data_IF_360509390097
#
_entry.id   IF_360509390097
#
_cell.length_a   1.000
_cell.length_b   1.000
_cell.length_c   1.000
_cell.angle_alpha   90.00
_cell.angle_beta   90.00
_cell.angle_gamma   90.00
#
_symmetry.space_group_name_H-M   'P 1'
#
loop_
_entity.id
_entity.type
_entity.pdbx_description
1 polymer ?
#
# COMPACT_ATOMS: atom_id res chain seq x y z
N UNK A 1 -35.24 30.92 78.56
CA UNK A 1 -34.51 30.17 78.37
C UNK A 1 -34.25 29.58 76.67
N UNK A 2 -35.15 28.71 76.43
CA UNK A 2 -35.37 28.62 74.84
C UNK A 2 -34.38 29.65 74.08
N UNK A 3 -34.22 30.54 74.19
CA UNK A 3 -33.35 31.15 73.53
C UNK A 3 -31.28 31.67 73.92
N UNK A 4 -30.76 31.01 74.63
CA UNK A 4 -29.99 30.79 75.07
C UNK A 4 -29.84 29.10 75.09
N UNK A 5 -30.64 28.49 74.82
CA UNK A 5 -30.79 26.94 73.98
C UNK A 5 -29.95 26.76 72.70
N UNK A 6 -31.18 27.74 72.08
CA UNK A 6 -30.86 28.03 70.59
C UNK A 6 -29.62 28.45 70.14
N UNK A 7 -29.17 29.37 71.08
CA UNK A 7 -27.81 30.27 70.61
C UNK A 7 -26.45 28.87 70.92
N UNK A 8 -26.63 28.18 71.86
CA UNK A 8 -26.02 26.64 71.84
C UNK A 8 -25.88 26.24 70.97
N UNK A 9 -27.59 25.44 70.45
CA UNK A 9 -27.55 24.67 69.61
C UNK A 9 -26.76 25.34 67.89
N UNK A 10 -27.26 26.54 68.14
CA UNK A 10 -26.81 27.33 66.33
C UNK A 10 -24.87 27.36 66.92
N UNK A 11 -24.35 28.23 68.13
CA UNK A 11 -23.22 27.49 68.30
C UNK A 11 -22.05 26.45 67.96
N UNK A 12 -22.73 25.33 68.25
CA UNK A 12 -22.16 23.67 68.11
C UNK A 12 -22.33 22.99 66.45
N UNK A 13 -23.15 23.76 66.22
CA UNK A 13 -23.55 22.88 65.00
C UNK A 13 -23.52 23.41 63.61
N UNK A 14 -23.00 25.17 63.36
CA UNK A 14 -23.00 26.20 62.26
C UNK A 14 -21.11 26.14 62.35
N UNK A 15 -20.67 25.71 61.50
CA UNK A 15 -19.26 25.82 60.98
C UNK A 15 -19.52 26.59 60.12
N UNK A 16 -18.78 27.81 59.77
CA UNK A 16 -18.30 28.45 58.60
C UNK A 16 -17.21 28.98 58.20
N UNK A 17 -17.00 28.23 56.98
CA UNK A 17 -15.09 28.84 55.77
C UNK A 17 -15.02 30.03 55.60
N UNK A 18 -14.27 30.56 55.70
CA UNK A 18 -14.30 31.88 55.00
C UNK A 18 -13.08 31.85 53.98
N UNK A 19 -13.38 31.69 53.20
CA UNK A 19 -12.06 31.94 52.27
C UNK A 19 -11.67 33.09 51.33
N UNK A 20 -10.48 33.98 51.55
CA UNK A 20 -10.33 35.01 51.67
C UNK A 20 -8.84 35.18 50.89
N UNK A 21 -8.57 36.19 49.64
CA UNK A 21 -7.46 36.24 49.01
C UNK A 21 -6.39 37.48 49.68
N UNK A 22 -5.53 37.14 50.23
CA UNK A 22 -4.68 38.40 50.36
C UNK A 22 -4.28 39.15 49.58
N UNK A 23 -4.12 38.90 48.35
CA UNK A 23 -3.70 39.70 46.82
C UNK A 23 -4.93 40.87 46.70
N UNK A 24 -6.02 40.27 47.06
CA UNK A 24 -7.40 41.48 47.13
C UNK A 24 -7.15 42.84 47.91
N UNK A 25 -7.46 43.71 47.03
CA UNK A 25 -7.43 44.93 47.11
C UNK A 25 -7.84 45.50 48.64
N UNK A 26 -9.03 44.98 48.78
CA UNK A 26 -10.09 44.90 49.90
C UNK A 26 -9.70 43.98 51.16
N UNK A 27 -8.56 43.33 50.81
CA UNK A 27 -8.37 42.56 52.20
C UNK A 27 -8.33 43.34 53.40
N UNK A 28 -7.56 44.55 53.76
CA UNK A 28 -7.30 44.73 54.33
C UNK A 28 -8.83 45.78 55.48
N UNK A 29 -9.59 46.24 54.59
CA UNK A 29 -10.80 46.64 54.41
C UNK A 29 -11.88 45.57 54.96
N UNK A 30 -11.79 44.56 54.25
CA UNK A 30 -12.80 43.46 55.43
C UNK A 30 -11.76 42.91 56.36
N UNK A 31 -10.77 43.23 56.89
CA UNK A 31 -9.97 42.57 57.89
C UNK A 31 -10.20 43.52 59.15
N UNK A 32 -10.33 44.64 58.89
CA UNK A 32 -10.79 45.71 59.47
C UNK A 32 -11.90 45.83 60.30
N UNK A 33 -12.68 45.83 59.23
CA UNK A 33 -14.30 46.14 59.37
C UNK A 33 -15.04 45.14 60.34
N UNK A 34 -14.40 43.49 60.57
CA UNK A 34 -14.97 42.29 61.32
C UNK A 34 -14.00 41.74 61.78
N UNK A 35 -13.39 42.69 63.29
CA UNK A 35 -12.54 41.33 64.55
C UNK A 35 -12.72 40.43 64.55
N UNK A 36 -14.09 39.39 64.31
CA UNK A 36 -14.56 38.26 64.95
C UNK A 36 -13.49 37.55 63.78
N UNK A 37 -13.22 37.83 62.95
CA UNK A 37 -12.79 36.97 61.70
C UNK A 37 -11.24 36.35 62.48
N UNK A 38 -10.72 36.85 63.40
CA UNK A 38 -9.55 36.66 63.65
C UNK A 38 -9.10 36.16 64.69
N UNK A 39 -10.57 37.10 65.60
CA UNK A 39 -10.47 36.28 66.88
C UNK A 39 -11.75 35.41 67.54
N UNK A 40 -11.99 34.99 66.81
CA UNK A 40 -13.48 33.71 66.47
C UNK A 40 -12.79 32.42 65.75
N UNK A 41 -12.48 32.59 64.27
CA UNK A 41 -12.02 31.76 63.41
C UNK A 41 -10.36 31.38 63.63
N UNK A 42 -10.14 30.14 63.15
CA UNK A 42 -8.63 29.27 62.82
C UNK A 42 -8.19 30.18 61.50
N UNK A 43 -7.42 30.47 61.56
CA UNK A 43 -6.76 30.89 60.31
C UNK A 43 -5.51 29.67 59.70
N UNK A 44 -6.16 29.30 59.02
CA UNK A 44 -5.46 28.41 58.19
C UNK A 44 -4.60 29.07 56.70
N UNK A 45 -3.53 29.54 57.08
CA UNK A 45 -2.80 29.84 55.38
C UNK A 45 -2.27 28.90 54.67
N UNK A 46 -3.17 29.08 53.71
CA UNK A 46 -2.71 28.20 52.33
C UNK A 46 -1.53 28.39 51.75
N UNK A 47 -1.06 29.68 51.91
CA UNK A 47 0.16 29.93 50.71
C UNK A 47 -0.27 29.59 49.40
N UNK A 48 0.90 30.31 48.56
CA UNK A 48 1.22 29.48 47.19
C UNK A 48 1.70 28.18 46.98
N UNK A 49 1.15 27.35 45.96
CA UNK A 49 1.90 26.11 46.01
C UNK A 49 3.20 26.02 45.91
N UNK A 50 3.63 25.09 46.29
CA UNK A 50 5.17 24.91 46.41
C UNK A 50 5.94 24.15 45.08
N UNK A 51 7.34 24.52 44.75
CA UNK A 51 7.60 24.13 43.74
C UNK A 51 7.23 22.33 43.29
N UNK A 52 7.43 21.47 44.70
CA UNK A 52 7.28 20.40 44.93
C UNK A 52 5.53 19.70 44.49
N UNK A 53 4.81 20.69 45.12
CA UNK A 53 2.95 20.40 45.04
C UNK A 53 2.69 20.61 43.43
N UNK A 54 3.80 22.01 42.99
CA UNK A 54 3.11 22.06 41.04
C UNK A 54 3.84 20.80 40.21
N UNK A 55 5.54 20.30 41.00
CA UNK A 55 5.95 18.90 40.01
C UNK A 55 4.98 17.87 40.50
N UNK A 56 4.72 17.19 41.30
CA UNK A 56 3.33 16.28 41.50
C UNK A 56 2.26 16.34 41.33
N UNK A 57 2.08 17.92 40.99
CA UNK A 57 0.00 17.96 40.16
C UNK A 57 0.43 17.78 38.83
N UNK A 58 1.65 18.13 38.35
CA UNK A 58 1.86 18.04 36.86
C UNK A 58 2.34 16.49 36.61
N UNK A 59 3.10 15.53 37.37
CA UNK A 59 2.74 14.43 36.92
C UNK A 59 1.85 13.74 37.29
N UNK A 60 0.68 13.88 37.91
CA UNK A 60 -0.59 13.46 37.83
C UNK A 60 -1.30 13.81 36.33
N UNK A 61 -1.32 14.42 36.73
CA UNK A 61 -1.95 15.30 35.27
C UNK A 61 -1.40 14.90 34.14
N UNK A 62 -0.38 14.40 33.87
CA UNK A 62 0.55 13.61 32.43
C UNK A 62 0.48 12.56 32.78
N UNK A 63 0.32 11.79 33.42
CA UNK A 63 0.23 10.06 33.71
C UNK A 63 -0.38 9.36 32.80
N UNK A 64 -1.29 9.92 31.95
CA UNK A 64 -2.37 9.54 30.72
C UNK A 64 -1.50 9.73 29.49
N UNK A 65 -0.30 10.52 29.42
CA UNK A 65 0.67 11.01 28.05
C UNK A 65 1.62 9.76 28.43
N UNK A 66 2.03 9.18 26.83
CA UNK A 66 3.15 8.48 26.74
C UNK A 66 3.99 9.73 26.47
N UNK A 67 5.35 9.94 27.80
CA UNK A 67 6.10 11.19 27.85
C UNK A 67 7.60 10.35 27.78
N UNK A 68 7.37 9.18 27.60
CA UNK A 68 8.90 8.20 28.52
C UNK A 68 9.57 7.89 27.08
N UNK A 69 11.06 8.52 27.07
CA UNK A 69 11.84 8.32 25.85
C UNK A 69 13.26 7.54 26.27
N UNK A 70 13.40 6.34 25.81
CA UNK A 70 14.02 5.11 26.29
C UNK A 70 15.75 5.65 25.87
N UNK A 71 15.26 6.50 24.96
CA UNK A 71 17.05 7.18 24.98
C UNK A 71 17.47 8.28 25.02
N UNK A 72 16.47 8.93 26.37
CA UNK A 72 16.86 10.45 26.63
C UNK A 72 17.76 10.25 27.86
N UNK A 73 18.70 11.12 27.66
CA UNK A 73 20.00 11.41 28.61
C UNK A 73 19.50 12.88 29.02
N UNK A 74 19.87 13.36 30.23
CA UNK A 74 19.46 14.60 30.86
C UNK A 74 20.80 15.74 30.25
N UNK A 75 20.64 16.89 30.09
CA UNK A 75 21.96 18.09 29.92
C UNK A 75 22.47 18.10 31.17
N UNK A 76 23.74 18.03 30.71
CA UNK A 76 24.47 19.05 31.95
C UNK A 76 24.48 19.80 33.10
N UNK A 77 23.35 20.88 32.29
CA UNK A 77 22.45 21.85 32.62
C UNK A 77 21.21 21.63 33.01
N UNK A 78 20.51 20.75 33.28
CA UNK A 78 19.19 20.60 33.67
C UNK A 78 18.61 21.81 35.42
N UNK A 79 17.93 22.69 34.57
CA UNK A 79 17.03 23.38 35.59
C UNK A 79 16.20 22.46 36.60
N UNK A 80 17.33 22.10 37.52
CA UNK A 80 16.64 20.90 38.78
C UNK A 80 15.32 21.96 39.74
N UNK A 81 14.68 21.46 39.95
CA UNK A 81 13.79 21.24 41.51
C UNK A 81 14.97 21.00 42.72
N UNK A 82 15.79 22.06 42.94
CA UNK A 82 16.56 21.67 44.20
C UNK A 82 16.03 20.95 45.08
N UNK A 83 15.27 20.24 45.53
CA UNK A 83 14.14 19.76 46.74
C UNK A 83 13.88 19.06 46.25
N UNK A 84 13.28 18.13 45.11
CA UNK A 84 12.59 16.99 44.78
C UNK A 84 13.74 15.65 45.20
N UNK A 85 13.76 15.17 46.09
CA UNK A 85 14.10 13.82 46.61
C UNK A 85 13.48 12.61 45.26
N UNK A 86 14.43 13.18 43.80
CA UNK A 86 13.82 12.08 43.04
C UNK A 86 13.90 10.45 43.25
N UNK A 87 13.26 10.24 43.18
CA UNK A 87 13.04 8.50 43.45
C UNK A 87 14.07 7.86 42.10
N UNK A 88 13.82 8.32 41.19
CA UNK A 88 15.02 8.20 40.00
C UNK A 88 15.79 9.09 39.47
N UNK A 89 17.28 8.44 39.45
CA UNK A 89 18.45 8.93 39.16
C UNK A 89 19.25 8.02 38.00
N UNK A 90 19.29 8.28 37.05
CA UNK A 90 19.22 9.17 36.70
C UNK A 90 17.40 10.22 36.23
N UNK A 91 17.32 11.36 36.22
CA UNK A 91 15.88 11.64 35.59
C UNK A 91 15.09 10.91 34.55
N UNK A 92 14.13 11.12 34.29
CA UNK A 92 13.23 10.15 33.09
C UNK A 92 13.24 11.63 32.41
N UNK A 93 12.47 11.29 30.72
CA UNK A 93 12.40 12.36 30.11
C UNK A 93 11.15 13.22 30.49
N UNK A 94 10.07 11.82 31.21
CA UNK A 94 8.80 12.75 31.30
C UNK A 94 9.51 13.72 32.65
N UNK A 95 10.37 13.42 33.71
CA UNK A 95 10.50 14.20 35.06
C UNK A 95 11.11 15.22 34.18
N UNK A 96 12.03 15.34 33.46
CA UNK A 96 12.80 16.67 32.10
C UNK A 96 11.30 17.55 32.06
N UNK A 97 10.37 17.15 31.25
CA UNK A 97 9.50 17.75 30.43
C UNK A 97 8.22 18.52 31.97
N UNK A 98 8.23 17.70 32.91
CA UNK A 98 7.43 18.36 34.44
C UNK A 98 8.02 19.15 34.96
N UNK A 99 9.70 18.96 35.53
CA UNK A 99 10.76 20.12 35.77
C UNK A 99 10.65 21.17 34.72
N UNK A 100 10.32 21.31 33.69
CA UNK A 100 10.41 22.72 32.53
C UNK A 100 8.98 23.15 32.83
N UNK A 101 8.08 22.22 32.63
CA UNK A 101 6.50 22.82 33.03
C UNK A 101 6.69 23.89 34.05
N UNK A 102 7.08 23.26 34.83
CA UNK A 102 7.57 24.01 36.87
C UNK A 102 8.09 25.50 36.19
N UNK A 103 8.93 25.29 35.73
CA UNK A 103 10.36 26.09 35.73
C UNK A 103 9.42 27.49 34.88
N UNK A 104 8.43 27.08 33.48
CA UNK A 104 7.87 27.95 32.86
C UNK A 104 7.17 29.07 33.57
N UNK A 105 6.17 28.27 34.67
CA UNK A 105 5.32 28.73 35.59
C UNK A 105 5.88 29.43 36.23
N UNK A 106 7.03 29.22 36.78
CA UNK A 106 7.68 30.12 37.64
C UNK A 106 8.43 31.69 37.12
N UNK A 107 9.06 31.11 36.21
CA UNK A 107 9.51 32.28 35.01
C UNK A 107 8.50 33.12 35.11
N UNK A 108 7.03 33.14 34.73
CA UNK A 108 5.53 34.03 34.68
C UNK A 108 5.82 34.51 35.69
N UNK A 109 5.74 33.94 36.86
CA UNK A 109 5.61 34.58 38.24
C UNK A 109 6.77 35.89 38.39
N UNK A 110 8.26 35.37 38.23
CA UNK A 110 9.56 36.38 38.44
C UNK A 110 9.03 37.39 37.55
N UNK A 111 8.49 36.93 35.99
CA UNK A 111 8.42 38.37 35.32
C UNK A 111 6.93 38.85 35.53
N UNK A 112 5.78 38.59 35.86
CA UNK A 112 4.83 39.58 36.76
C UNK A 112 5.46 40.56 37.74
N UNK A 113 6.16 39.84 39.11
CA UNK A 113 6.82 40.78 40.14
C UNK A 113 7.61 41.48 39.65
N UNK A 114 8.51 41.73 38.47
CA UNK A 114 8.90 42.69 37.21
C UNK A 114 7.93 43.82 36.60
N UNK A 115 6.92 43.63 36.33
CA UNK A 115 5.94 44.20 35.76
C UNK A 115 5.17 44.90 36.42
N UNK A 116 4.89 44.37 38.11
CA UNK A 116 4.54 44.49 38.89
C UNK A 116 4.91 46.29 39.68
N UNK A 117 6.34 46.03 39.38
CA UNK A 117 6.98 47.54 39.32
C UNK A 117 6.94 48.87 38.82
N UNK A 118 6.48 48.10 37.58
CA UNK A 118 6.31 49.30 36.94
C UNK A 118 4.80 50.02 36.74
N UNK A 119 4.24 49.37 38.08
CA UNK A 119 2.41 50.07 37.73
C UNK A 119 1.61 49.02 37.59
N UNK A 120 1.77 48.00 36.66
CA UNK A 120 0.94 46.95 35.95
C UNK A 120 0.90 45.88 36.54
N UNK A 121 0.17 45.58 36.90
CA UNK A 121 -0.57 44.48 38.08
C UNK A 121 -1.05 42.75 36.71
N UNK A 122 -0.38 41.62 37.03
CA UNK A 122 -1.16 40.40 36.47
C UNK A 122 -1.09 39.12 37.50
N UNK A 123 -1.52 38.61 37.60
CA UNK A 123 -1.55 37.72 38.72
C UNK A 123 -1.45 36.41 37.66
N UNK A 124 -0.68 35.39 38.56
CA UNK A 124 -0.37 33.97 38.08
C UNK A 124 -0.88 33.26 39.09
N UNK A 125 -2.00 32.01 38.88
CA UNK A 125 -2.42 31.45 39.97
C UNK A 125 -2.35 30.03 39.84
N UNK A 126 -2.24 28.94 40.60
CA UNK A 126 -2.35 27.72 40.37
C UNK A 126 -3.40 27.14 39.17
N UNK A 127 -4.57 28.06 39.25
CA UNK A 127 -5.83 27.71 37.96
C UNK A 127 -4.90 27.88 36.72
N UNK A 128 -4.04 28.78 36.35
CA UNK A 128 -3.30 28.81 35.28
C UNK A 128 -2.65 27.61 35.00
N UNK A 129 -1.55 27.08 35.87
CA UNK A 129 -0.71 26.25 35.90
C UNK A 129 -1.87 24.68 35.09
N UNK A 130 -2.65 24.20 35.94
CA UNK A 130 -3.50 23.42 35.70
C UNK A 130 -4.09 23.41 33.61
N UNK A 131 -4.49 24.55 33.02
CA UNK A 131 -5.11 25.04 32.66
C UNK A 131 -3.88 24.86 31.55
N UNK A 132 -2.41 25.29 31.97
CA UNK A 132 -1.18 25.47 30.95
C UNK A 132 -0.92 23.48 30.50
N UNK A 133 -1.14 22.96 31.82
CA UNK A 133 -1.23 21.31 32.20
C UNK A 133 -2.03 20.98 30.61
N UNK A 134 -3.48 21.28 30.89
CA UNK A 134 -4.44 20.88 30.14
C UNK A 134 -4.05 21.02 28.67
N UNK A 135 -4.02 22.09 28.47
CA UNK A 135 -3.35 22.83 27.02
C UNK A 135 -2.07 21.72 26.08
N UNK A 136 -1.08 21.77 26.99
CA UNK A 136 0.09 21.17 26.49
C UNK A 136 -0.18 19.80 26.36
N UNK A 137 -1.21 18.94 26.97
CA UNK A 137 -1.52 17.90 27.17
C UNK A 137 -2.75 17.46 25.76
N UNK A 138 -3.59 18.58 25.93
CA UNK A 138 -4.26 18.36 24.89
C UNK A 138 -3.32 18.74 23.20
N UNK A 139 -2.19 19.58 23.30
CA UNK A 139 -1.80 19.69 22.27
C UNK A 139 -1.01 18.52 21.60
N UNK A 140 -0.23 17.66 22.73
CA UNK A 140 0.93 16.93 22.42
C UNK A 140 0.04 16.20 21.27
N UNK A 141 -1.51 15.50 22.44
CA UNK A 141 -2.01 14.52 21.55
C UNK A 141 -2.12 14.81 20.27
N UNK A 142 -3.19 16.05 19.45
CA UNK A 142 -3.89 16.47 18.45
C UNK A 142 -1.85 16.08 17.98
N UNK A 143 -0.72 16.56 18.40
CA UNK A 143 0.38 16.74 17.05
C UNK A 143 0.77 14.93 16.75
N UNK A 144 0.16 14.38 17.87
CA UNK A 144 0.80 12.51 17.92
C UNK A 144 -0.11 12.32 16.94
N UNK A 145 -1.32 12.41 16.53
CA UNK A 145 -2.15 12.15 15.76
C UNK A 145 -2.30 12.57 14.14
N UNK A 146 -1.64 13.76 14.35
CA UNK A 146 -1.67 14.43 12.77
C UNK A 146 -0.42 13.82 12.50
N UNK A 147 0.93 13.21 13.37
CA UNK A 147 2.41 12.64 12.93
C UNK A 147 2.15 11.29 12.45
N UNK A 148 1.06 10.60 13.56
CA UNK A 148 0.44 9.55 13.44
C UNK A 148 0.22 9.08 11.77
N UNK A 149 -1.14 9.63 11.59
CA UNK A 149 -1.60 9.74 10.10
C UNK A 149 -0.55 9.51 9.20
N UNK A 150 0.08 11.41 9.03
CA UNK A 150 1.36 11.43 8.49
C UNK A 150 2.33 9.78 8.10
N UNK A 151 2.66 9.70 8.97
CA UNK A 151 3.50 7.92 9.27
C UNK A 151 3.06 6.90 8.72
N UNK A 152 1.32 6.89 8.76
CA UNK A 152 0.48 5.92 8.38
C UNK A 152 0.48 5.60 6.64
N UNK A 153 0.20 7.54 6.10
CA UNK A 153 -0.04 7.22 4.69
C UNK A 153 1.19 7.06 3.88
N UNK A 154 2.36 7.30 4.87
CA UNK A 154 3.78 7.38 3.92
C UNK A 154 4.30 5.87 4.14
N UNK A 155 4.31 5.10 5.19
CA UNK A 155 4.25 3.64 5.25
C UNK A 155 3.50 2.95 4.03
N UNK A 156 2.03 3.07 4.01
CA UNK A 156 1.26 2.60 2.89
C UNK A 156 1.78 2.95 1.61
N UNK A 157 2.33 3.85 1.23
CA UNK A 157 2.69 4.29 0.22
C UNK A 157 3.84 3.66 0.02
N UNK A 158 4.83 3.41 0.94
CA UNK A 158 6.23 3.09 0.99
C UNK A 158 5.87 1.03 0.64
N UNK A 159 5.01 0.84 1.32
CA UNK A 159 4.51 -0.19 1.16
C UNK A 159 3.97 -0.77 -0.39
N UNK A 160 3.47 -0.09 -0.93
CA UNK A 160 2.36 -0.19 -2.39
C UNK A 160 3.85 -0.26 -3.33
N UNK A 161 4.92 0.93 -2.93
CA UNK A 161 5.34 1.63 -3.76
C UNK A 161 6.73 0.05 -4.02
N UNK A 162 7.02 -0.92 -3.15
CA UNK A 162 7.46 -2.06 -2.81
C UNK A 162 6.83 -3.06 -3.48
N UNK A 163 5.58 -3.14 -2.98
CA UNK A 163 4.99 -4.68 -3.57
C UNK A 163 5.01 -3.87 -5.21
N UNK A 164 4.65 -3.01 -5.84
CA UNK A 164 4.66 -2.57 -7.11
C UNK A 164 6.36 -2.61 -7.87
N UNK A 165 7.33 -2.50 -7.28
CA UNK A 165 8.45 -2.91 -7.47
C UNK A 165 8.62 -4.71 -7.77
N UNK A 166 8.38 -5.09 -7.22
CA UNK A 166 8.06 -6.49 -6.92
C UNK A 166 7.32 -7.25 -8.01
N UNK A 167 5.97 -6.54 -8.65
CA UNK A 167 4.88 -7.10 -9.39
C UNK A 167 5.95 -6.49 -11.10
N UNK A 168 6.35 -5.41 -10.99
CA UNK A 168 6.89 -5.33 -12.54
C UNK A 168 8.01 -5.89 -12.29
N UNK A 169 9.13 -6.52 -11.49
CA UNK A 169 9.97 -6.71 -11.78
C UNK A 169 9.69 -8.45 -12.39
N UNK A 170 8.68 -9.15 -11.89
CA UNK A 170 8.26 -10.46 -11.99
C UNK A 170 7.64 -10.56 -13.46
N UNK A 171 6.56 -9.49 -13.93
CA UNK A 171 6.13 -9.20 -14.95
C UNK A 171 7.43 -9.05 -16.33
N UNK A 172 8.35 -8.58 -15.96
CA UNK A 172 9.35 -8.30 -16.87
C UNK A 172 10.15 -9.18 -17.27
N UNK A 173 10.41 -10.29 -16.26
CA UNK A 173 11.06 -11.41 -15.95
C UNK A 173 10.37 -12.64 -17.38
N UNK A 174 8.75 -12.31 -16.98
CA UNK A 174 7.89 -13.06 -17.94
C UNK A 174 7.79 -12.69 -19.17
N UNK A 175 7.95 -11.46 -19.66
CA UNK A 175 7.37 -10.88 -20.64
C UNK A 175 9.26 -11.15 -21.73
N UNK A 176 10.41 -11.14 -21.30
CA UNK A 176 11.76 -11.13 -21.44
C UNK A 176 12.05 -12.96 -22.08
N UNK A 177 11.17 -14.00 -21.31
CA UNK A 177 11.19 -15.45 -21.66
C UNK A 177 10.16 -15.73 -22.65
N UNK A 178 8.92 -14.68 -22.58
CA UNK A 178 7.85 -15.22 -23.66
C UNK A 178 8.51 -14.44 -24.86
N UNK A 179 9.81 -13.39 -25.08
CA UNK A 179 9.87 -12.49 -25.82
C UNK A 179 10.73 -13.82 -26.38
N UNK A 180 11.52 -14.43 -25.56
CA UNK A 180 12.45 -15.59 -26.21
C UNK A 180 11.76 -16.63 -27.30
N UNK A 181 10.40 -17.09 -26.33
CA UNK A 181 9.98 -18.29 -27.34
C UNK A 181 8.87 -17.72 -28.46
N UNK A 182 8.74 -16.18 -28.40
CA UNK A 182 8.02 -15.73 -29.83
C UNK A 182 8.90 -16.03 -30.58
N UNK A 183 10.09 -15.26 -30.18
CA UNK A 183 10.82 -15.39 -31.81
C UNK A 183 11.24 -16.37 -32.02
N UNK A 184 11.85 -18.21 -31.18
CA UNK A 184 11.73 -19.32 -31.99
C UNK A 184 10.63 -19.42 -32.53
N UNK A 185 9.36 -19.40 -32.02
CA UNK A 185 7.91 -19.96 -32.99
C UNK A 185 8.08 -19.05 -34.08
N UNK A 186 8.61 -18.00 -34.31
CA UNK A 186 8.39 -16.81 -35.38
C UNK A 186 9.57 -17.48 -36.55
N UNK A 187 10.72 -17.54 -35.88
CA UNK A 187 11.63 -18.40 -37.05
C UNK A 187 11.21 -19.97 -37.83
N UNK A 188 10.36 -20.69 -36.58
CA UNK A 188 9.87 -21.91 -36.71
C UNK A 188 9.12 -21.44 -38.12
N UNK A 189 7.89 -20.88 -37.89
CA UNK A 189 6.80 -20.61 -38.86
C UNK A 189 7.36 -19.89 -40.04
N UNK A 190 8.13 -19.02 -39.97
CA UNK A 190 8.71 -18.24 -41.02
C UNK A 190 9.42 -19.38 -41.86
N UNK A 191 10.19 -20.27 -41.52
CA UNK A 191 11.04 -21.52 -42.24
C UNK A 191 9.83 -22.65 -42.69
N UNK A 192 8.57 -23.17 -41.78
CA UNK A 192 7.50 -23.80 -42.36
C UNK A 192 6.54 -22.47 -43.82
N UNK A 193 6.91 -21.39 -43.52
CA UNK A 193 6.41 -20.88 -44.61
C UNK A 193 7.48 -21.01 -45.86
N UNK A 194 8.57 -20.70 -45.88
CA UNK A 194 9.93 -21.05 -46.57
C UNK A 194 9.29 -22.06 -47.74
N UNK A 195 9.58 -22.95 -46.90
CA UNK A 195 9.69 -24.70 -47.53
C UNK A 195 8.12 -25.22 -48.18
N UNK A 196 6.61 -24.53 -47.46
CA UNK A 196 5.60 -24.40 -48.00
C UNK A 196 5.07 -23.71 -49.20
N UNK A 197 6.41 -22.45 -49.55
CA UNK A 197 6.88 -21.96 -51.02
C UNK A 197 7.42 -23.02 -51.70
N UNK A 198 8.38 -23.66 -51.24
CA UNK A 198 8.80 -24.39 -52.34
C UNK A 198 8.28 -25.45 -52.47
N UNK A 199 7.49 -26.14 -52.03
CA UNK A 199 6.72 -27.43 -52.36
C UNK A 199 5.04 -27.24 -53.13
N UNK A 200 4.93 -25.53 -52.94
CA UNK A 200 4.13 -25.26 -53.84
C UNK A 200 4.59 -24.82 -55.37
N UNK A 201 5.32 -24.67 -55.22
CA UNK A 201 6.17 -23.90 -56.66
C UNK A 201 6.62 -25.01 -57.28
N UNK A 202 7.29 -25.83 -56.56
CA UNK A 202 7.18 -27.56 -57.50
C UNK A 202 5.91 -28.08 -57.93
N UNK A 203 4.91 -28.20 -57.29
CA UNK A 203 3.83 -28.74 -57.29
C UNK A 203 3.07 -28.02 -57.86
N UNK A 204 3.36 -26.74 -58.30
CA UNK A 204 2.76 -25.89 -59.80
C UNK A 204 3.49 -26.54 -61.04
N UNK A 205 4.88 -26.72 -61.01
CA UNK A 205 5.92 -26.94 -61.91
C UNK A 205 5.29 -28.61 -62.50
N UNK A 206 5.39 -29.12 -61.58
CA UNK A 206 4.91 -30.58 -61.73
C UNK A 206 3.54 -30.52 -62.47
N UNK A 207 2.65 -30.07 -61.88
CA UNK A 207 1.18 -29.50 -62.96
C UNK A 207 1.43 -29.37 -64.05
N UNK A 208 2.17 -28.11 -64.43
CA UNK A 208 2.11 -27.56 -65.52
C UNK A 208 2.47 -28.77 -66.54
N UNK A 209 3.71 -29.74 -66.18
CA UNK A 209 4.33 -30.76 -66.84
C UNK A 209 3.39 -31.95 -66.78
N UNK A 210 2.35 -32.18 -66.21
CA UNK A 210 1.51 -33.29 -66.33
C UNK A 210 0.39 -32.83 -66.93
N UNK A 211 -0.50 -31.02 -66.95
CA UNK A 211 -1.26 -31.23 -68.32
C UNK A 211 -0.35 -30.63 -69.99
N UNK A 212 0.94 -30.45 -69.91
CA UNK A 212 1.39 -30.76 -71.02
C UNK A 212 1.38 -32.18 -71.79
N UNK A 213 1.79 -33.29 -70.81
CA UNK A 213 1.94 -34.61 -71.18
C UNK A 213 0.77 -34.91 -71.40
N UNK A 214 -0.65 -35.10 -70.78
CA UNK A 214 -1.43 -34.80 -71.09
C UNK A 214 -2.04 -34.51 -72.09
N UNK A 215 -1.93 -33.51 -72.47
CA UNK A 215 -2.00 -32.60 -74.02
C UNK A 215 -1.36 -33.70 -75.07
N UNK A 216 0.15 -33.85 -75.01
CA UNK A 216 0.62 -34.84 -75.94
C UNK A 216 -0.07 -36.34 -76.06
N UNK A 217 -0.70 -36.94 -74.88
CA UNK A 217 -0.92 -38.34 -75.25
C UNK A 217 -2.14 -38.26 -75.44
N UNK A 218 -3.02 -37.29 -75.55
CA UNK A 218 -4.25 -36.57 -75.95
C UNK A 218 -4.14 -36.74 -77.51
N UNK A 219 -2.97 -36.47 -77.84
CA UNK A 219 -2.61 -36.51 -79.66
C UNK A 219 -2.31 -37.37 -80.16
N UNK A 220 -0.99 -38.19 -78.92
CA UNK A 220 -0.56 -39.21 -79.44
C UNK A 220 -1.71 -40.72 -79.42
N UNK A 221 -2.57 -40.40 -78.73
CA UNK A 221 -4.39 -41.52 -78.88
C UNK A 221 -4.82 -41.38 -79.89
N UNK A 222 -4.80 -40.00 -81.18
CA UNK A 222 -5.54 -39.53 -81.39
C UNK A 222 -4.95 -40.17 -82.94
N UNK A 223 -3.47 -39.47 -82.84
CA UNK A 223 -2.54 -40.20 -83.87
C UNK A 223 -2.82 -42.20 -84.34
N UNK A 224 -2.24 -42.64 -82.74
CA UNK A 224 -2.63 -44.03 -82.78
C UNK A 224 -4.01 -44.56 -83.23
N UNK A 225 -5.37 -43.89 -82.89
CA UNK A 225 -6.76 -44.02 -83.21
C UNK A 225 -6.43 -44.46 -84.71
N UNK A 226 -6.29 -43.48 -85.76
CA UNK A 226 -6.55 -43.11 -87.15
C UNK A 226 -5.24 -44.23 -87.47
N UNK A 227 -4.25 -44.81 -87.08
CA UNK A 227 -3.57 -45.84 -87.38
C UNK A 227 -4.15 -46.83 -87.49
N UNK A 228 -4.80 -47.15 -85.98
CA UNK A 228 -5.96 -48.31 -85.98
C UNK A 228 -7.23 -48.57 -86.96
N UNK A 229 -7.47 -47.74 -87.45
CA UNK A 229 -8.80 -47.58 -87.75
C UNK A 229 -8.11 -47.86 -89.20
N UNK A 230 -7.01 -47.54 -89.91
CA UNK A 230 -6.27 -47.68 -91.01
C UNK A 230 -6.01 -49.17 -91.21
N UNK A 231 -5.78 -49.69 -89.92
CA UNK A 231 -4.40 -51.00 -89.85
C UNK A 231 -5.71 -52.41 -90.16
N UNK A 232 -6.75 -51.87 -89.31
CA UNK A 232 -8.34 -52.73 -88.66
C UNK A 232 -9.12 -52.67 -90.69
N UNK A 233 -9.25 -51.68 -91.37
CA UNK A 233 -9.57 -51.06 -92.81
C UNK A 233 -8.93 -52.04 -93.75
N UNK A 234 -7.82 -52.36 -93.66
CA UNK A 234 -6.75 -53.46 -94.28
C UNK A 234 -6.88 -54.66 -93.63
N UNK A 235 -7.06 -54.93 -92.50
CA UNK A 235 -7.38 -56.36 -92.37
C UNK A 235 -8.39 -56.63 -92.84
N UNK A 236 -9.82 -56.13 -92.53
CA UNK A 236 -11.26 -55.96 -93.58
C UNK A 236 -11.16 -56.52 -94.92
N UNK A 237 -10.00 -55.86 -95.33
CA UNK A 237 -9.91 -56.45 -96.81
C UNK A 237 -9.23 -57.33 -97.00
N UNK A 238 -8.33 -58.07 -96.13
CA UNK A 238 -7.72 -59.13 -96.10
C UNK A 238 -8.20 -60.80 -95.45
N UNK A 239 -9.12 -60.33 -94.44
CA UNK A 239 -10.15 -61.73 -93.73
C UNK A 239 -10.89 -62.23 -95.09
N UNK A 240 -11.80 -61.53 -95.93
CA UNK A 240 -12.44 -62.55 -97.30
C UNK A 240 -11.55 -63.48 -97.94
N UNK A 241 -10.14 -62.77 -98.16
CA UNK A 241 -9.03 -63.28 -99.30
C UNK A 241 -8.91 -64.98 -97.95
N UNK A 242 -8.47 -64.63 -96.92
CA UNK A 242 -8.28 -65.47 -96.17
C UNK A 242 -8.81 -66.90 -95.87
N UNK A 243 -10.18 -66.41 -95.98
CA UNK A 243 -11.67 -67.01 -94.95
C UNK A 243 -11.81 -67.72 -96.43
N UNK A 244 -11.47 -67.06 -98.29
CA UNK A 244 -11.71 -68.20 -99.22
C UNK A 244 -10.26 -69.01 -99.22
N UNK A 245 -9.39 -68.59 -98.52
CA UNK A 245 -8.46 -70.04 -98.69
C UNK A 245 -8.38 -70.89 -97.65
N UNK A 246 -9.29 -70.40 -96.64
CA UNK A 246 -9.01 -71.49 -95.88
C UNK A 246 -10.42 -72.82 -96.41
N UNK A 247 -11.50 -71.86 -97.11
CA UNK A 247 -12.93 -72.59 -97.25
C UNK A 247 -12.05 -73.82 -98.57
N UNK A 248 -11.30 -73.16 -99.54
CA UNK A 248 -10.48 -74.47 -100.62
C UNK A 248 -9.86 -75.15 -99.77
N UNK A 249 -9.31 -75.07 -98.96
CA UNK A 249 -8.39 -76.05 -98.35
C UNK A 249 -8.80 -77.18 -98.11
N UNK A 250 -10.36 -76.64 -96.93
CA UNK A 250 -11.24 -77.73 -96.29
C UNK A 250 -11.85 -78.41 -97.06
N UNK A 251 -12.05 -78.26 -98.50
CA UNK A 251 -12.90 -78.63 -100.06
C UNK A 251 -12.02 -79.82 -100.44
N UNK A 252 -10.77 -80.47 -100.04
CA UNK A 252 -9.59 -81.26 -100.64
C UNK A 252 -10.31 -82.55 -99.81
N UNK A 253 -10.70 -83.65 -100.86
CA UNK A 253 -10.97 -84.43 -99.86
C UNK A 253 -9.29 -85.37 -100.00
N UNK A 254 -9.43 -86.09 -98.73
CA UNK A 254 -8.02 -86.96 -98.66
C UNK A 254 -7.44 -88.14 -99.33
N UNK A 255 -8.17 -88.73 -100.53
CA UNK A 255 -7.75 -89.39 -101.62
C UNK A 255 -6.72 -88.35 -102.75
N UNK A 256 -6.69 -86.81 -102.36
CA UNK A 256 -5.85 -86.28 -103.22
C UNK A 256 -5.03 -85.79 -102.55
N UNK A 257 -4.81 -86.13 -101.21
CA UNK A 257 -3.64 -85.67 -100.72
C UNK A 257 -2.59 -86.79 -100.36
N UNK A 258 -2.63 -87.86 -101.02
CA UNK A 258 -2.12 -89.63 -101.00
C UNK A 258 -1.02 -89.09 -102.35
N UNK A 259 -1.50 -88.80 -103.40
CA UNK A 259 -0.48 -88.69 -104.23
C UNK A 259 0.57 -87.35 -104.49
N UNK A 260 0.46 -86.69 -103.37
CA UNK A 260 1.21 -85.30 -103.75
C UNK A 260 1.90 -84.97 -102.42
N UNK A 261 3.00 -86.23 -101.68
CA UNK A 261 3.65 -86.06 -100.69
C UNK A 261 5.24 -85.00 -101.24
#
# INVERSE_FOLDING_TARGET
EMFKWFINQVRNNLHVVFTMNPSSPDFHNRTATSPALFNRCVLDWFGDWSKQAFYQVGQEFTTNLDLDLQDYSPSAYFPYVEQLEMENDPPTHRDAIISSLVYIHHTVHSMNERVARQGLYNYVTPRHFLDFITKFSELVNEKREELEAQKLHLNIGLQKLRDTEEQVSTMQASLDEKGKVLNEKKEQADAKLKQMLAKQAVAEERKKEATTLKEQVVKQNADVAVRKASAEEKLADAEPAVARAKQSVQGIKKAHLDEVK
#
